data_IF_068832437882
#
_entry.id   IF_068832437882
#
_cell.length_a   1.000
_cell.length_b   1.000
_cell.length_c   1.000
_cell.angle_alpha   90.00
_cell.angle_beta   90.00
_cell.angle_gamma   90.00
#
_symmetry.space_group_name_H-M   'P 1'
#
loop_
_entity.id
_entity.type
_entity.pdbx_description
1 polymer ?
#
# COMPACT_ATOMS: atom_id res chain seq x y z
N UNK A 1 -7.76 40.80 8.89
CA UNK A 1 -7.77 40.19 9.65
C UNK A 1 -7.95 38.63 9.91
N UNK A 2 -7.57 37.88 10.18
CA UNK A 2 -7.14 36.44 10.12
C UNK A 2 -8.35 35.99 10.21
N UNK A 3 -9.42 35.41 9.81
CA UNK A 3 -10.15 34.20 10.27
C UNK A 3 -9.89 32.58 10.70
N UNK A 4 -9.74 32.42 12.09
CA UNK A 4 -9.25 31.25 13.04
C UNK A 4 -10.44 30.05 12.53
N UNK A 5 -9.81 29.46 11.33
CA UNK A 5 -10.82 28.00 11.20
C UNK A 5 -10.35 27.13 12.40
N UNK A 6 -11.09 27.27 13.35
CA UNK A 6 -11.22 25.89 14.06
C UNK A 6 -11.87 24.29 13.53
N UNK A 7 -11.22 23.93 13.31
CA UNK A 7 -11.64 22.49 12.96
C UNK A 7 -11.48 21.26 13.52
N UNK A 8 -12.35 21.16 14.59
CA UNK A 8 -13.04 19.51 15.03
C UNK A 8 -13.26 18.65 14.03
N UNK A 9 -12.41 17.79 14.25
CA UNK A 9 -12.80 16.32 13.62
C UNK A 9 -11.73 15.33 13.72
N UNK A 10 -12.75 14.43 14.66
CA UNK A 10 -12.32 13.48 15.17
C UNK A 10 -13.18 11.95 13.94
N UNK A 11 -12.33 11.76 12.83
CA UNK A 11 -13.19 10.69 12.09
C UNK A 11 -12.11 10.00 11.97
N UNK A 12 -12.21 8.65 13.37
CA UNK A 12 -11.89 7.63 12.32
C UNK A 12 -12.22 6.94 11.74
N UNK A 13 -11.47 6.86 10.57
CA UNK A 13 -11.64 6.43 8.97
C UNK A 13 -12.32 4.89 9.29
N UNK A 14 -13.50 4.81 8.79
CA UNK A 14 -14.29 3.29 8.46
C UNK A 14 -13.24 2.96 7.31
N UNK A 15 -12.75 2.12 7.39
CA UNK A 15 -12.17 0.88 6.66
C UNK A 15 -13.05 0.28 5.42
N UNK A 16 -13.31 1.73 4.63
CA UNK A 16 -13.99 2.06 2.96
C UNK A 16 -12.87 1.23 2.38
N UNK A 17 -12.67 -0.05 2.39
CA UNK A 17 -12.00 -0.52 0.64
C UNK A 17 -13.00 0.12 -0.47
N UNK A 18 -12.16 0.85 -1.10
CA UNK A 18 -12.59 1.56 -2.16
C UNK A 18 -12.67 0.23 -3.04
N UNK A 19 -13.65 -0.28 -3.47
CA UNK A 19 -14.13 -1.57 -4.34
C UNK A 19 -14.82 -0.54 -5.71
N UNK A 20 -13.84 -0.26 -6.36
CA UNK A 20 -13.87 -0.31 -8.04
C UNK A 20 -13.02 -0.18 -8.94
N UNK A 21 -12.60 -2.02 -9.46
CA UNK A 21 -12.29 -1.66 -10.77
C UNK A 21 -12.66 -3.48 -11.15
N UNK A 22 -13.48 -3.77 -12.49
CA UNK A 22 -14.24 -4.72 -12.50
C UNK A 22 -13.65 -5.58 -13.42
N UNK A 23 -14.09 -7.34 -12.65
CA UNK A 23 -14.48 -8.43 -13.49
C UNK A 23 -13.97 -9.36 -12.40
N UNK A 24 -15.39 -10.14 -12.13
CA UNK A 24 -15.58 -11.49 -11.50
C UNK A 24 -14.66 -10.85 -9.88
N UNK A 25 -15.06 -10.57 -8.66
CA UNK A 25 -14.52 -10.41 -7.54
C UNK A 25 -14.15 -11.69 -7.21
N UNK A 26 -13.18 -12.40 -7.28
CA UNK A 26 -12.24 -12.89 -6.52
C UNK A 26 -11.50 -12.73 -5.14
N UNK A 27 -12.32 -12.45 -3.98
CA UNK A 27 -11.71 -12.00 -3.20
C UNK A 27 -10.74 -12.36 -2.53
N UNK A 28 -9.11 -11.76 -3.08
CA UNK A 28 -7.88 -12.36 -2.00
C UNK A 28 -7.91 -11.11 -0.84
N UNK A 29 -7.29 -12.39 0.25
CA UNK A 29 -7.38 -11.33 1.31
C UNK A 29 -5.73 -10.70 1.08
N UNK A 30 -5.40 -10.47 0.27
CA UNK A 30 -4.25 -9.55 -0.14
C UNK A 30 -4.28 -9.34 -1.04
N UNK A 31 -3.35 -7.84 -1.45
CA UNK A 31 -3.28 -6.82 -2.18
C UNK A 31 -2.68 -7.84 -4.00
N UNK A 32 -3.04 -6.95 -4.78
CA UNK A 32 -2.78 -7.95 -6.06
C UNK A 32 -2.84 -7.25 -7.04
N UNK A 33 -1.74 -7.37 -7.95
CA UNK A 33 -1.69 -6.40 -9.16
C UNK A 33 -2.32 -6.37 -10.34
N UNK A 34 -2.05 -5.63 -11.75
CA UNK A 34 -2.95 -5.56 -12.02
C UNK A 34 -3.16 -7.24 -12.87
N UNK A 35 -2.65 -7.97 -12.53
CA UNK A 35 -2.36 -9.68 -13.36
C UNK A 35 -2.90 -10.26 -12.26
N UNK A 36 -3.91 -9.84 -11.26
CA UNK A 36 -4.14 -10.90 -10.22
C UNK A 36 -3.46 -11.78 -9.94
N UNK A 37 -1.67 -11.05 -10.03
CA UNK A 37 -0.75 -11.95 -8.79
C UNK A 37 -0.37 -11.10 -7.68
N UNK A 38 0.05 -11.74 -6.40
CA UNK A 38 0.08 -11.22 -5.37
C UNK A 38 1.25 -10.31 -5.36
N UNK A 39 0.91 -8.88 -4.94
CA UNK A 39 2.73 -8.08 -4.37
C UNK A 39 3.59 -8.98 -3.69
N UNK A 40 4.78 -8.46 -4.42
CA UNK A 40 5.93 -8.75 -3.20
C UNK A 40 6.11 -7.47 -2.70
N UNK A 41 7.00 -7.74 -1.39
CA UNK A 41 6.99 -7.25 -0.43
C UNK A 41 7.72 -6.02 -0.26
N UNK A 42 8.50 -5.02 -1.51
CA UNK A 42 8.63 -3.62 -1.82
C UNK A 42 7.57 -3.31 -2.38
N UNK A 43 6.90 -3.13 -3.56
CA UNK A 43 5.22 -3.30 -4.05
C UNK A 43 4.54 -2.86 -2.87
N UNK A 44 4.41 -3.78 -1.84
CA UNK A 44 3.55 -3.57 -0.80
C UNK A 44 3.83 -2.31 0.25
N UNK A 45 5.08 -2.07 0.82
CA UNK A 45 5.82 -0.80 1.11
C UNK A 45 5.77 0.16 0.34
N UNK A 46 5.78 0.12 -1.05
CA UNK A 46 5.87 1.36 -2.24
C UNK A 46 4.84 1.44 -1.87
N UNK A 47 3.50 0.95 -2.60
CA UNK A 47 1.92 1.41 -1.95
C UNK A 47 1.57 2.01 -0.78
N UNK A 48 1.78 1.70 0.50
CA UNK A 48 1.82 2.12 1.64
C UNK A 48 2.01 3.73 1.39
N UNK A 49 3.71 3.51 1.60
CA UNK A 49 4.68 4.85 1.86
C UNK A 49 4.57 5.79 0.72
N UNK A 50 4.10 5.73 -0.40
CA UNK A 50 4.01 6.80 -1.47
C UNK A 50 2.33 7.17 -1.15
N UNK A 51 1.59 7.07 -0.82
CA UNK A 51 0.40 7.27 -0.07
C UNK A 51 0.70 8.46 0.47
N UNK A 52 1.41 8.19 1.92
CA UNK A 52 2.35 9.46 2.94
C UNK A 52 2.39 10.14 2.00
N UNK A 53 3.70 9.73 1.68
CA UNK A 53 4.75 10.83 0.67
C UNK A 53 3.96 11.73 -0.21
N UNK A 54 2.85 11.22 -0.78
CA UNK A 54 2.07 12.32 -1.61
C UNK A 54 1.19 13.32 -0.60
N UNK A 55 0.51 12.31 0.44
CA UNK A 55 -0.37 13.20 1.16
C UNK A 55 0.53 14.47 2.24
N UNK A 56 1.88 14.26 1.94
CA UNK A 56 2.74 14.65 2.46
C UNK A 56 3.07 16.35 1.45
N UNK A 57 3.27 16.02 0.35
CA UNK A 57 3.76 16.58 -0.73
C UNK A 57 3.31 16.43 -1.97
N UNK A 58 1.73 17.05 -2.27
CA UNK A 58 1.19 16.56 -3.36
C UNK A 58 1.55 17.34 -4.55
N UNK A 59 2.93 17.96 -4.45
CA UNK A 59 3.87 18.71 -5.58
C UNK A 59 4.87 18.38 -6.11
N UNK A 60 4.96 16.82 -5.12
CA UNK A 60 6.08 16.16 -5.80
C UNK A 60 5.73 15.01 -7.17
N UNK A 61 6.41 15.13 -8.15
CA UNK A 61 6.86 14.49 -9.57
C UNK A 61 6.37 13.18 -8.72
N UNK A 62 5.85 11.98 -9.42
CA UNK A 62 6.05 10.61 -9.59
C UNK A 62 7.08 10.11 -9.51
N UNK A 63 8.54 10.30 -10.29
CA UNK A 63 9.57 10.11 -10.22
C UNK A 63 10.55 10.38 -8.46
N UNK A 64 10.35 11.60 -8.36
CA UNK A 64 11.23 12.19 -7.07
C UNK A 64 10.49 10.81 -5.71
N UNK A 65 8.83 10.88 -5.65
CA UNK A 65 8.44 9.95 -4.94
C UNK A 65 8.78 8.66 -4.80
N UNK A 66 9.10 7.80 -6.08
CA UNK A 66 9.50 6.84 -6.28
C UNK A 66 11.04 6.57 -5.43
N UNK A 67 12.06 7.29 -5.90
CA UNK A 67 13.07 7.68 -5.31
C UNK A 67 12.71 7.84 -3.78
N UNK A 68 12.51 8.90 -3.15
CA UNK A 68 12.12 8.51 -1.99
C UNK A 68 11.82 7.14 -1.12
N UNK A 69 10.93 6.79 -1.85
CA UNK A 69 10.34 5.45 -1.08
C UNK A 69 11.34 4.31 -1.62
N UNK A 70 11.91 4.30 -2.85
CA UNK A 70 13.36 3.51 -2.58
C UNK A 70 14.23 4.04 -1.51
N UNK A 71 14.48 4.87 -1.09
CA UNK A 71 15.86 5.49 -0.36
C UNK A 71 14.79 4.34 1.16
N UNK A 72 13.66 4.78 1.10
CA UNK A 72 13.14 4.73 2.88
C UNK A 72 13.08 3.12 2.81
N UNK A 73 13.07 2.31 1.67
CA UNK A 73 13.07 0.92 1.65
C UNK A 73 14.26 0.62 1.70
N UNK A 74 15.20 0.68 1.68
CA UNK A 74 16.56 0.55 2.09
C UNK A 74 17.22 1.25 3.24
N UNK A 75 16.86 1.90 3.93
CA UNK A 75 16.64 2.50 5.14
C UNK A 75 15.94 2.04 6.37
N UNK A 76 14.87 0.81 5.84
CA UNK A 76 14.33 -0.16 6.58
C UNK A 76 15.19 -0.96 7.14
N UNK A 77 15.17 -1.37 8.78
CA UNK A 77 15.77 -2.46 9.78
C UNK A 77 15.28 -3.59 9.08
N UNK A 78 16.47 -4.76 9.20
CA UNK A 78 15.84 -6.40 9.27
C UNK A 78 14.05 -6.65 9.36
N UNK A 79 14.20 -6.31 10.45
CA UNK A 79 13.07 -6.85 11.36
C UNK A 79 11.78 -5.96 10.49
N UNK A 80 11.62 -4.82 10.14
CA UNK A 80 10.36 -4.49 9.47
C UNK A 80 10.75 -4.67 8.10
N UNK A 81 11.42 -4.78 7.66
CA UNK A 81 11.57 -5.62 6.14
C UNK A 81 10.98 -6.92 6.25
N UNK A 82 11.57 -7.65 7.11
CA UNK A 82 11.22 -8.77 7.42
C UNK A 82 9.66 -9.55 7.25
N UNK A 83 9.08 -8.28 7.99
CA UNK A 83 7.63 -8.56 7.95
C UNK A 83 6.64 -8.50 6.36
N UNK A 84 7.43 -7.62 5.83
CA UNK A 84 6.46 -7.35 4.26
C UNK A 84 7.09 -8.19 3.73
N UNK A 85 8.07 -9.26 3.84
CA UNK A 85 8.33 -10.13 3.10
C UNK A 85 8.17 -11.40 3.51
N UNK A 86 7.58 -11.77 5.22
CA UNK A 86 6.41 -12.73 5.68
C UNK A 86 5.07 -12.50 5.39
N UNK A 87 4.49 -11.04 4.94
CA UNK A 87 3.30 -10.80 4.36
C UNK A 87 3.27 -11.11 2.60
N UNK A 88 3.82 -10.91 2.40
CA UNK A 88 4.29 -11.40 0.39
C UNK A 88 4.29 -12.69 0.55
N UNK A 89 5.78 -14.06 1.03
CA UNK A 89 5.26 -15.06 0.99
C UNK A 89 4.22 -15.62 1.62
N UNK A 90 3.37 -14.97 2.32
CA UNK A 90 1.94 -16.19 3.04
C UNK A 90 0.88 -15.80 1.65
N UNK A 91 1.00 -14.49 1.26
CA UNK A 91 -0.08 -14.22 -0.22
C UNK A 91 0.32 -15.03 -1.00
N UNK A 92 1.83 -14.97 -1.41
CA UNK A 92 2.13 -16.02 -2.46
C UNK A 92 1.74 -17.66 -2.37
N UNK A 93 1.94 -18.04 -1.44
CA UNK A 93 1.40 -19.29 -0.84
C UNK A 93 -0.27 -19.70 -0.76
N UNK A 94 -0.63 -18.71 -0.61
CA UNK A 94 -2.18 -18.71 -1.00
C UNK A 94 -2.55 -18.01 -2.44
N UNK A 95 -2.13 -17.73 -3.13
CA UNK A 95 -1.99 -17.83 -4.67
C UNK A 95 -1.71 -18.89 -5.08
N UNK A 96 -0.50 -19.45 -5.10
CA UNK A 96 0.00 -21.05 -5.38
C UNK A 96 -1.34 -22.13 -5.32
N UNK A 97 -1.78 -22.46 -3.99
CA UNK A 97 -2.91 -22.88 -3.21
C UNK A 97 -3.89 -23.19 -4.31
N UNK A 98 -4.41 -21.46 -4.45
CA UNK A 98 -5.76 -21.37 -5.21
C UNK A 98 -5.43 -21.63 -7.11
N UNK A 99 -4.20 -21.66 -7.25
CA UNK A 99 -4.05 -21.77 -8.77
C UNK A 99 -4.00 -23.49 -9.10
N UNK A 100 -3.23 -24.36 -8.00
CA UNK A 100 -3.21 -25.56 -7.87
C UNK A 100 -4.64 -26.89 -7.63
N UNK A 101 -5.67 -25.86 -6.96
CA UNK A 101 -7.18 -26.70 -6.50
C UNK A 101 -8.18 -26.03 -7.72
#
# INVERSE_FOLDING_TARGET
MSMLRSTVSKFQQPLRAQLFHSSARVFYAYPVDKNGKPLNAFMRFSKEKRQDVISSNPAFKVTEIASKVGSLWKELTDSQRQRYLDEAKSALEEYKNRLTK
#
